data_IF_591681000028
#
_entry.id   IF_591681000028
#
_cell.length_a   1.000
_cell.length_b   1.000
_cell.length_c   1.000
_cell.angle_alpha   90.00
_cell.angle_beta   90.00
_cell.angle_gamma   90.00
#
_symmetry.space_group_name_H-M   'P 1'
#
loop_
_entity.id
_entity.type
_entity.pdbx_description
1 polymer ?
#
# COMPACT_ATOMS: atom_id res chain seq x y z
N UNK A 1 5.70 -4.67 -20.05
CA UNK A 1 5.04 -6.18 -20.28
C UNK A 1 4.67 -6.85 -19.95
N UNK A 2 3.77 -7.54 -19.76
CA UNK A 2 3.37 -8.49 -18.37
C UNK A 2 4.40 -9.67 -18.02
N UNK A 3 4.84 -10.32 -17.04
CA UNK A 3 5.35 -11.51 -16.81
C UNK A 3 4.70 -12.17 -16.06
N UNK A 4 3.88 -12.78 -16.61
CA UNK A 4 2.95 -14.33 -16.30
C UNK A 4 4.20 -15.29 -15.93
N UNK A 5 5.23 -15.22 -16.42
CA UNK A 5 6.01 -16.67 -16.24
C UNK A 5 7.39 -15.66 -15.27
N UNK A 6 7.98 -16.60 -14.34
CA UNK A 6 8.80 -15.81 -13.68
C UNK A 6 8.75 -15.76 -11.86
N UNK A 7 8.64 -16.75 -10.94
CA UNK A 7 8.24 -16.85 -9.71
C UNK A 7 8.94 -16.10 -8.87
N UNK A 8 9.57 -15.11 -9.08
CA UNK A 8 9.55 -13.71 -8.26
C UNK A 8 10.03 -12.43 -9.28
N UNK A 9 9.06 -11.67 -10.02
CA UNK A 9 9.37 -10.52 -10.32
C UNK A 9 10.11 -9.95 -8.95
N UNK A 10 11.36 -9.11 -9.21
CA UNK A 10 11.65 -8.29 -8.78
C UNK A 10 11.79 -6.77 -8.39
N UNK A 11 10.78 -6.68 -9.74
CA UNK A 11 10.17 -5.06 -9.55
C UNK A 11 8.81 -5.09 -9.78
N UNK A 12 8.38 -4.48 -9.56
CA UNK A 12 6.25 -3.87 -9.78
C UNK A 12 6.23 -4.74 -10.64
N UNK A 13 4.90 -5.93 -10.51
CA UNK A 13 4.50 -5.81 -9.17
C UNK A 13 4.69 -6.88 -8.40
N UNK A 14 6.10 -7.59 -8.51
CA UNK A 14 6.88 -8.30 -7.52
C UNK A 14 6.00 -9.54 -7.27
N UNK A 15 5.56 -9.98 -6.19
CA UNK A 15 4.95 -10.99 -5.48
C UNK A 15 3.17 -11.09 -5.46
N UNK A 16 2.62 -9.74 -6.39
CA UNK A 16 1.29 -9.50 -6.60
C UNK A 16 1.38 -9.90 -7.66
N UNK A 17 2.22 -10.40 -8.64
CA UNK A 17 2.37 -10.09 -10.42
C UNK A 17 1.22 -11.62 -10.65
N UNK A 18 0.87 -12.80 -10.11
CA UNK A 18 -0.06 -13.46 -10.03
C UNK A 18 -1.56 -13.55 -9.88
N UNK A 19 -1.53 -12.35 -9.09
CA UNK A 19 -3.15 -12.19 -9.31
C UNK A 19 -3.70 -11.01 -9.81
N UNK A 20 -2.97 -9.82 -10.36
CA UNK A 20 -3.11 -8.91 -11.30
C UNK A 20 -2.86 -9.58 -12.25
N UNK A 21 -2.26 -10.12 -12.77
CA UNK A 21 -2.07 -10.99 -14.98
C UNK A 21 -3.05 -11.82 -14.60
N UNK A 22 -3.07 -13.47 -13.43
CA UNK A 22 -4.30 -14.00 -13.51
C UNK A 22 -5.58 -13.24 -13.66
N UNK A 23 -5.79 -12.37 -12.91
CA UNK A 23 -7.08 -11.89 -12.95
C UNK A 23 -7.38 -10.73 -14.30
N UNK A 24 -6.26 -10.45 -14.90
CA UNK A 24 -6.37 -9.80 -16.13
C UNK A 24 -6.51 -10.91 -17.60
N UNK A 25 -5.85 -12.04 -17.23
CA UNK A 25 -6.06 -12.77 -17.85
C UNK A 25 -7.21 -13.49 -17.89
N UNK A 26 -8.00 -13.87 -16.76
CA UNK A 26 -9.26 -14.46 -16.47
C UNK A 26 -10.23 -13.51 -17.39
N UNK A 27 -10.49 -12.63 -16.51
CA UNK A 27 -11.05 -11.25 -17.17
C UNK A 27 -11.23 -11.53 -18.49
N UNK A 28 -10.55 -11.32 -19.29
CA UNK A 28 -9.73 -11.37 -20.77
C UNK A 28 -10.32 -12.86 -21.96
N UNK A 29 -10.70 -13.96 -20.53
CA UNK A 29 -10.71 -15.43 -20.79
C UNK A 29 -12.61 -14.84 -21.13
N UNK A 30 -13.31 -14.27 -20.39
CA UNK A 30 -14.43 -14.12 -19.90
C UNK A 30 -15.02 -13.08 -20.82
N UNK A 31 -14.51 -11.78 -21.17
CA UNK A 31 -14.52 -10.99 -21.95
C UNK A 31 -14.97 -11.42 -23.61
N UNK A 32 -13.62 -12.50 -24.23
CA UNK A 32 -13.59 -12.66 -25.36
C UNK A 32 -13.89 -13.99 -25.82
N UNK A 33 -14.00 -14.72 -24.65
CA UNK A 33 -14.70 -16.75 -25.30
C UNK A 33 -16.03 -16.32 -24.45
N UNK A 34 -16.63 -15.70 -23.47
CA UNK A 34 -17.69 -16.04 -22.85
C UNK A 34 -17.21 -16.53 -21.27
N UNK A 35 -18.13 -15.90 -20.44
CA UNK A 35 -17.77 -16.10 -18.67
C UNK A 35 -18.15 -18.03 -18.89
N UNK A 36 -19.02 -18.80 -19.36
CA UNK A 36 -19.33 -20.12 -19.57
C UNK A 36 -17.89 -20.87 -19.47
N UNK A 37 -17.15 -20.09 -20.64
CA UNK A 37 -15.73 -20.40 -20.56
C UNK A 37 -14.49 -20.39 -19.40
N UNK A 38 -14.88 -19.91 -18.62
CA UNK A 38 -14.02 -19.67 -17.42
C UNK A 38 -14.71 -20.72 -16.71
N UNK A 39 -15.77 -20.75 -16.19
CA UNK A 39 -15.80 -22.28 -15.64
C UNK A 39 -15.89 -23.58 -16.46
N UNK A 40 -15.89 -23.64 -17.59
CA UNK A 40 -15.84 -25.17 -18.28
C UNK A 40 -14.27 -25.26 -18.27
N UNK A 41 -13.48 -24.51 -17.96
CA UNK A 41 -11.68 -24.39 -18.21
C UNK A 41 -11.51 -24.88 -16.79
N UNK A 42 -12.12 -24.49 -15.63
CA UNK A 42 -11.96 -24.85 -13.83
C UNK A 42 -12.44 -26.43 -13.72
N UNK A 43 -13.73 -26.78 -14.45
CA UNK A 43 -14.55 -28.09 -14.54
C UNK A 43 -13.66 -28.96 -15.02
N UNK A 44 -12.96 -28.79 -16.18
CA UNK A 44 -12.52 -29.33 -17.07
C UNK A 44 -10.79 -29.93 -17.09
N UNK A 45 -10.22 -28.41 -16.24
CA UNK A 45 -8.79 -28.82 -15.22
C UNK A 45 -9.15 -29.47 -14.13
N UNK A 46 -10.07 -29.25 -13.31
CA UNK A 46 -10.34 -30.28 -12.10
C UNK A 46 -10.55 -31.88 -11.99
N UNK A 47 -11.47 -32.19 -13.44
CA UNK A 47 -11.68 -33.69 -13.82
C UNK A 47 -10.28 -33.99 -14.49
N UNK A 48 -9.48 -33.62 -14.91
CA UNK A 48 -8.08 -34.25 -15.86
C UNK A 48 -7.21 -33.22 -15.00
N UNK A 49 -6.89 -33.17 -13.70
CA UNK A 49 -5.74 -32.26 -12.96
C UNK A 49 -4.17 -32.44 -13.79
N UNK A 50 -4.16 -34.01 -13.74
CA UNK A 50 -2.21 -34.83 -14.42
C UNK A 50 -2.45 -34.05 -16.10
N UNK A 51 -3.39 -33.76 -16.42
CA UNK A 51 -3.41 -33.02 -18.12
C UNK A 51 -2.64 -31.45 -18.32
N UNK A 52 -2.71 -31.34 -16.99
CA UNK A 52 -2.25 -29.75 -16.36
C UNK A 52 -3.29 -28.42 -17.66
N UNK A 53 -2.62 -27.06 -17.29
CA UNK A 53 -3.95 -26.36 -17.62
C UNK A 53 -4.11 -26.17 -19.03
N UNK A 54 -2.69 -26.37 -19.84
CA UNK A 54 -3.02 -26.49 -21.22
C UNK A 54 -3.61 -27.06 -21.60
N UNK A 55 -4.21 -28.98 -20.99
CA UNK A 55 -5.27 -29.45 -21.82
C UNK A 55 -6.62 -28.59 -21.42
N UNK A 56 -6.94 -28.15 -20.42
CA UNK A 56 -7.77 -27.78 -19.52
C UNK A 56 -8.05 -26.43 -21.13
N UNK A 57 -7.17 -25.68 -21.22
CA UNK A 57 -7.65 -24.42 -22.25
C UNK A 57 -7.85 -24.54 -23.68
N UNK A 58 -7.09 -26.03 -24.24
CA UNK A 58 -7.40 -26.00 -25.41
C UNK A 58 -8.50 -26.92 -25.82
N UNK A 59 -9.08 -28.19 -24.89
CA UNK A 59 -10.26 -28.20 -24.64
C UNK A 59 -11.56 -27.42 -24.59
N UNK A 60 -11.52 -26.13 -23.84
CA UNK A 60 -12.41 -25.25 -24.12
C UNK A 60 -12.34 -24.45 -24.68
N UNK A 61 -11.23 -23.74 -25.21
CA UNK A 61 -11.30 -22.70 -26.18
C UNK A 61 -10.54 -22.85 -27.31
N UNK A 62 -9.90 -24.10 -27.55
CA UNK A 62 -9.45 -24.19 -28.63
C UNK A 62 -7.69 -23.43 -28.96
N UNK A 63 -7.34 -23.34 -28.01
CA UNK A 63 -6.00 -22.18 -27.89
C UNK A 63 -5.12 -23.01 -26.84
N UNK A 64 -3.65 -23.10 -26.94
CA UNK A 64 -2.76 -23.53 -26.15
C UNK A 64 -2.60 -22.12 -25.50
N UNK A 65 -1.46 -22.44 -24.24
CA UNK A 65 -1.32 -21.26 -23.56
C UNK A 65 -0.65 -19.91 -23.72
N UNK A 66 0.49 -20.41 -24.78
CA UNK A 66 1.53 -19.36 -25.60
C UNK A 66 0.29 -18.53 -26.90
N UNK A 67 -0.68 -19.03 -27.70
CA UNK A 67 -1.53 -18.68 -28.28
C UNK A 67 -2.38 -17.85 -27.69
N UNK A 68 -2.91 -17.93 -26.04
CA UNK A 68 -3.77 -17.37 -25.26
C UNK A 68 -3.14 -16.28 -24.94
N UNK A 69 -1.88 -16.65 -24.89
CA UNK A 69 -0.83 -14.97 -23.83
C UNK A 69 -0.37 -14.32 -25.11
N UNK A 70 0.04 -14.84 -26.42
CA UNK A 70 0.12 -14.29 -26.76
C UNK A 70 -1.15 -12.88 -27.44
N UNK A 71 -2.31 -13.98 -28.01
CA UNK A 71 -3.64 -12.97 -27.97
C UNK A 71 -3.83 -12.08 -26.67
N UNK A 72 -3.80 -12.26 -25.64
CA UNK A 72 -3.58 -11.36 -24.69
C UNK A 72 -2.82 -10.06 -24.30
N UNK A 73 -1.91 -10.60 -24.72
CA UNK A 73 -0.80 -9.33 -24.87
C UNK A 73 -1.49 -8.50 -25.93
N UNK A 74 -1.47 -8.73 -26.98
CA UNK A 74 -2.07 -8.23 -27.86
C UNK A 74 -3.28 -7.25 -27.75
N UNK A 75 -3.87 -7.57 -26.87
CA UNK A 75 -5.05 -7.01 -26.60
C UNK A 75 -4.68 -5.34 -25.58
N UNK A 76 -3.99 -6.00 -24.48
CA UNK A 76 -3.50 -5.08 -23.81
C UNK A 76 -3.08 -3.89 -23.83
N UNK A 77 -1.90 -4.21 -25.49
CA UNK A 77 -1.13 -3.26 -26.13
C UNK A 77 -2.52 -2.52 -26.85
N UNK A 78 -3.13 -2.95 -27.65
CA UNK A 78 -4.53 -2.57 -28.07
C UNK A 78 -5.19 -1.54 -27.49
N UNK A 79 -5.65 -1.78 -26.58
CA UNK A 79 -6.41 -1.25 -25.40
C UNK A 79 -5.65 -0.37 -24.75
N UNK A 80 -4.44 -0.12 -24.18
CA UNK A 80 -4.26 0.65 -23.51
C UNK A 80 -3.24 1.50 -24.79
N UNK A 81 -3.33 1.21 -25.74
CA UNK A 81 -2.93 2.50 -26.79
C UNK A 81 -3.99 3.17 -27.11
N UNK A 82 -5.26 2.83 -27.24
CA UNK A 82 -6.53 3.44 -27.27
C UNK A 82 -6.58 4.36 -25.90
N UNK A 83 -6.71 3.68 -24.98
CA UNK A 83 -6.99 4.76 -24.02
C UNK A 83 -5.65 5.98 -23.35
N UNK A 84 -4.57 5.97 -23.64
CA UNK A 84 -3.88 6.63 -24.01
C UNK A 84 -3.63 7.36 -25.44
N UNK A 85 -4.57 7.14 -26.41
CA UNK A 85 -4.55 8.17 -27.20
C UNK A 85 -5.78 8.90 -26.88
N UNK A 86 -6.92 8.56 -26.21
CA UNK A 86 -8.03 9.16 -25.75
C UNK A 86 -7.47 10.18 -24.79
N UNK A 87 -6.80 9.55 -23.79
CA UNK A 87 -5.89 10.63 -22.27
C UNK A 87 -5.39 11.84 -23.18
N UNK A 88 -4.12 11.64 -23.95
CA UNK A 88 -3.40 12.53 -25.08
C UNK A 88 -4.11 13.73 -25.76
N UNK A 89 -5.24 12.80 -25.77
CA UNK A 89 -6.76 13.51 -26.96
C UNK A 89 -7.30 15.16 -26.03
N UNK A 90 -6.77 14.64 -24.62
CA UNK A 90 -7.53 15.69 -23.79
C UNK A 90 -6.84 17.09 -23.57
N UNK A 91 -7.23 18.49 -23.59
CA UNK A 91 -6.23 19.45 -23.74
C UNK A 91 -5.65 20.19 -22.02
N UNK A 92 -6.07 19.11 -21.22
CA UNK A 92 -6.01 19.61 -19.60
C UNK A 92 -5.44 18.69 -18.86
N UNK A 93 -4.51 17.77 -19.18
CA UNK A 93 -3.31 16.78 -18.32
C UNK A 93 -2.65 17.58 -17.08
N UNK A 94 -3.44 17.48 -16.37
CA UNK A 94 -2.46 17.75 -14.99
C UNK A 94 -0.77 16.95 -15.21
N UNK A 95 -0.01 17.63 -14.95
CA UNK A 95 1.71 16.70 -14.77
C UNK A 95 1.55 16.24 -13.35
N UNK A 96 1.97 15.03 -13.51
CA UNK A 96 2.24 14.20 -12.32
C UNK A 96 3.94 14.17 -12.28
N UNK A 97 4.68 14.15 -10.92
CA UNK A 97 5.82 14.35 -11.01
C UNK A 97 5.93 12.77 -9.35
N UNK A 98 7.20 12.08 -9.64
CA UNK A 98 7.46 11.55 -8.80
C UNK A 98 7.81 11.86 -7.69
N UNK A 99 7.25 11.82 -6.77
CA UNK A 99 8.29 12.63 -5.55
C UNK A 99 9.42 11.51 -4.59
N UNK A 100 9.32 10.21 -5.25
CA UNK A 100 10.37 9.05 -4.28
C UNK A 100 10.90 8.29 -5.14
N UNK A 101 12.21 7.93 -4.92
CA UNK A 101 12.29 7.03 -5.94
C UNK A 101 13.28 5.48 -5.05
N UNK A 102 12.14 5.14 -4.22
CA UNK A 102 12.21 3.93 -3.04
C UNK A 102 11.63 2.66 -3.46
N UNK A 103 11.07 2.73 -4.88
CA UNK A 103 10.76 1.11 -5.73
C UNK A 103 10.18 -0.05 -5.02
N UNK A 104 9.34 0.39 -3.73
CA UNK A 104 8.83 -0.27 -3.06
C UNK A 104 7.48 0.27 -2.06
N UNK A 105 7.02 -0.34 -0.70
CA UNK A 105 5.74 0.46 -0.30
C UNK A 105 5.99 1.64 0.10
N UNK A 106 5.79 2.78 -0.03
CA UNK A 106 5.81 4.09 0.56
C UNK A 106 3.93 4.73 0.54
N UNK A 107 3.38 4.62 1.95
CA UNK A 107 2.21 5.19 2.22
C UNK A 107 2.08 5.55 2.78
N UNK A 108 0.43 5.94 3.39
CA UNK A 108 0.19 7.17 3.78
C UNK A 108 0.74 8.38 3.93
N UNK A 109 0.75 9.34 2.71
CA UNK A 109 1.00 10.63 2.60
C UNK A 109 0.20 11.56 3.15
N UNK A 110 0.53 12.24 4.23
CA UNK A 110 0.37 13.05 4.85
C UNK A 110 0.81 14.43 4.42
N UNK A 111 -0.19 16.05 4.40
CA UNK A 111 0.24 17.28 4.52
C UNK A 111 0.76 17.27 5.93
N UNK A 112 2.17 18.35 6.07
CA UNK A 112 2.72 19.06 7.18
C UNK A 112 3.28 19.81 7.10
N UNK A 113 2.71 20.79 7.52
CA UNK A 113 3.18 22.20 7.09
C UNK A 113 3.84 22.62 8.45
N UNK A 114 5.32 23.20 8.11
CA UNK A 114 6.72 23.65 8.80
C UNK A 114 6.52 24.58 8.21
N UNK A 115 8.00 25.57 9.78
CA UNK A 115 7.94 26.46 9.98
C UNK A 115 9.10 26.97 8.34
N UNK A 116 9.53 25.97 7.66
CA UNK A 116 10.48 26.23 6.25
C UNK A 116 9.52 25.54 4.93
N UNK A 117 8.28 25.73 5.17
CA UNK A 117 7.28 25.41 4.23
C UNK A 117 6.44 23.65 4.39
N UNK A 118 5.52 23.67 3.38
CA UNK A 118 4.55 22.50 3.16
C UNK A 118 5.42 21.22 3.11
N UNK A 119 5.90 20.20 3.36
CA UNK A 119 6.58 18.57 3.27
C UNK A 119 5.44 18.16 3.32
N UNK A 120 5.64 16.90 3.12
CA UNK A 120 4.52 15.84 2.71
C UNK A 120 5.37 14.45 3.78
N UNK A 121 4.76 13.80 4.69
CA UNK A 121 5.10 13.12 5.21
C UNK A 121 4.46 11.72 4.97
N UNK A 122 5.16 10.51 4.59
CA UNK A 122 5.23 9.29 4.23
C UNK A 122 6.15 8.31 5.46
N UNK A 123 4.99 7.02 5.47
CA UNK A 123 5.86 6.13 5.79
C UNK A 123 6.57 5.37 4.41
N UNK A 124 7.42 4.55 4.66
CA UNK A 124 8.88 4.13 4.26
C UNK A 124 9.06 2.40 4.39
N UNK A 125 8.58 1.54 3.69
CA UNK A 125 9.36 0.34 3.73
C UNK A 125 10.40 -0.06 2.85
N UNK A 126 11.61 -0.36 2.93
CA UNK A 126 12.36 -0.85 1.65
C UNK A 126 12.78 -2.37 2.62
N UNK A 127 13.37 -3.43 1.45
CA UNK A 127 14.03 -4.56 1.79
C UNK A 127 15.59 -4.03 2.92
N UNK A 128 15.88 -2.97 2.76
CA UNK A 128 17.25 -2.37 3.28
C UNK A 128 17.08 -1.95 4.70
N UNK A 129 16.36 -1.91 5.20
CA UNK A 129 15.62 -0.93 6.25
C UNK A 129 14.41 -0.91 6.85
N UNK A 130 14.30 -1.01 8.59
CA UNK A 130 12.90 -1.39 9.14
C UNK A 130 12.27 -0.16 8.74
N UNK A 131 11.09 -0.21 8.43
CA UNK A 131 9.95 0.80 8.08
C UNK A 131 10.23 1.88 8.98
N UNK A 132 10.13 3.43 8.84
CA UNK A 132 10.08 4.21 9.36
C UNK A 132 9.12 5.51 8.58
N UNK A 133 8.59 6.60 9.53
CA UNK A 133 7.95 7.70 8.56
C UNK A 133 9.33 8.50 8.50
N UNK A 134 9.25 9.46 7.02
CA UNK A 134 9.68 10.45 6.72
C UNK A 134 9.18 11.90 6.24
N UNK A 135 9.66 12.71 6.09
CA UNK A 135 9.06 13.97 5.43
C UNK A 135 9.83 14.15 4.05
N UNK A 136 9.14 13.93 2.72
CA UNK A 136 8.96 14.51 1.49
C UNK A 136 8.96 15.61 0.96
N UNK A 137 10.04 16.69 0.36
CA UNK A 137 9.69 17.97 0.60
C UNK A 137 8.88 17.68 -1.21
N UNK A 138 7.80 18.62 -1.46
CA UNK A 138 7.15 18.08 -3.15
C UNK A 138 8.02 19.00 -3.93
N UNK A 139 8.91 20.15 -3.51
CA UNK A 139 9.49 21.13 -4.51
C UNK A 139 10.48 20.42 -4.62
N UNK A 140 11.27 19.51 -4.07
CA UNK A 140 12.93 19.14 -4.51
C UNK A 140 13.32 18.11 -4.87
N UNK A 141 14.11 17.84 -5.70
CA UNK A 141 14.60 16.74 -6.51
C UNK A 141 14.74 16.25 -5.61
N UNK A 142 14.65 14.54 -5.72
CA UNK A 142 14.91 13.20 -4.61
C UNK A 142 16.29 13.09 -5.47
N UNK A 143 17.18 12.96 -4.33
CA UNK A 143 18.41 12.66 -5.01
C UNK A 143 18.35 10.71 -4.94
N UNK A 144 19.54 9.96 -4.87
CA UNK A 144 19.41 8.84 -5.15
C UNK A 144 19.83 8.29 -3.50
N UNK A 145 19.30 7.14 -3.32
CA UNK A 145 19.07 6.86 -1.92
C UNK A 145 20.45 6.02 -1.18
N UNK A 146 21.38 6.44 -0.35
CA UNK A 146 22.22 5.59 0.11
C UNK A 146 21.78 5.47 1.43
N UNK A 147 21.97 4.19 2.69
CA UNK A 147 21.68 4.05 3.82
C UNK A 147 21.82 5.07 4.83
N UNK A 148 22.86 5.79 4.48
CA UNK A 148 23.20 7.18 5.04
C UNK A 148 22.36 8.33 4.78
N UNK A 149 21.80 8.24 3.65
CA UNK A 149 20.56 9.16 3.43
C UNK A 149 19.17 8.81 4.06
N UNK A 150 18.73 7.80 4.06
CA UNK A 150 17.62 7.35 4.93
C UNK A 150 17.70 7.32 6.32
N UNK A 151 19.47 6.99 6.89
CA UNK A 151 19.24 7.38 8.39
C UNK A 151 18.92 8.30 8.76
N UNK A 152 19.61 9.77 8.20
CA UNK A 152 19.57 11.14 8.18
C UNK A 152 17.72 11.51 7.80
N UNK A 153 16.78 11.19 7.22
CA UNK A 153 15.81 11.72 6.82
C UNK A 153 14.59 10.84 7.44
N UNK A 154 14.76 9.78 8.15
CA UNK A 154 13.79 9.38 9.43
C UNK A 154 13.71 10.03 10.25
N UNK A 155 12.04 10.71 10.29
CA UNK A 155 11.60 11.48 11.05
C UNK A 155 11.19 9.98 12.15
N UNK A 156 10.75 9.57 12.15
CA UNK A 156 10.17 8.31 13.09
C UNK A 156 11.00 6.88 13.02
N UNK A 157 11.64 6.51 13.45
CA UNK A 157 12.47 5.25 13.10
C UNK A 157 11.22 3.93 13.41
N UNK A 158 11.81 2.94 12.72
CA UNK A 158 11.30 1.74 13.53
C UNK A 158 9.61 0.93 13.56
N UNK A 159 9.02 2.04 12.34
CA UNK A 159 7.11 1.79 12.30
C UNK A 159 6.92 0.68 11.89
N UNK A 160 7.58 -0.12 12.93
CA UNK A 160 7.08 -1.87 12.30
C UNK A 160 5.54 -2.24 12.71
N UNK A 161 5.23 -3.37 11.52
CA UNK A 161 4.07 -3.56 11.05
C UNK A 161 3.52 -2.98 9.76
N UNK A 162 2.74 -4.15 9.03
CA UNK A 162 2.57 -3.18 7.27
C UNK A 162 1.50 -2.62 7.07
N UNK A 163 0.52 -2.44 8.27
CA UNK A 163 -0.38 -1.48 7.77
C UNK A 163 -0.52 -0.53 9.42
N UNK A 164 1.15 -0.10 9.48
CA UNK A 164 1.06 1.08 10.46
C UNK A 164 0.30 2.54 9.83
N UNK A 165 -0.85 2.74 9.83
CA UNK A 165 -0.93 3.85 9.85
C UNK A 165 -0.56 4.73 11.03
N UNK A 166 -0.68 6.53 10.12
CA UNK A 166 -0.54 7.24 10.88
C UNK A 166 -1.44 8.65 11.05
N UNK A 167 -1.51 9.44 11.63
CA UNK A 167 -2.27 10.72 11.54
C UNK A 167 -1.43 12.01 11.97
N UNK A 168 -1.49 12.89 11.84
CA UNK A 168 -0.91 14.45 12.35
C UNK A 168 -1.99 15.22 12.62
N UNK A 169 -1.40 15.60 13.87
CA UNK A 169 -2.74 16.83 14.58
C UNK A 169 -2.52 18.33 13.59
N UNK A 170 -3.65 18.69 14.35
CA UNK A 170 -4.20 20.02 13.21
C UNK A 170 -3.37 20.81 13.48
N UNK A 171 -2.42 21.35 14.68
CA UNK A 171 -1.44 22.25 14.66
C UNK A 171 -0.25 21.79 13.80
N UNK A 172 -0.16 20.60 13.42
CA UNK A 172 1.30 20.05 12.64
C UNK A 172 2.30 19.86 13.70
N UNK A 173 2.16 19.52 14.68
CA UNK A 173 2.84 19.10 15.98
C UNK A 173 3.22 18.03 16.42
N UNK A 174 2.06 17.14 16.26
CA UNK A 174 2.91 15.62 16.73
C UNK A 174 2.07 14.68 15.46
N UNK A 175 2.36 13.66 15.54
CA UNK A 175 2.23 12.23 14.65
C UNK A 175 1.57 11.38 15.93
N UNK A 176 0.45 10.64 15.65
CA UNK A 176 -0.07 9.83 16.00
C UNK A 176 0.08 8.71 15.31
N UNK A 177 0.25 7.62 15.45
CA UNK A 177 0.49 6.53 14.57
C UNK A 177 0.95 5.38 14.97
N UNK A 178 0.24 3.98 14.39
CA UNK A 178 -0.15 2.62 15.35
C UNK A 178 1.42 1.95 14.78
N UNK A 179 1.85 1.13 16.07
CA UNK A 179 2.80 0.14 16.05
C UNK A 179 2.55 -1.24 16.28
N UNK A 180 2.94 -2.12 15.44
CA UNK A 180 3.11 -3.68 15.86
C UNK A 180 4.38 -4.11 17.07
N UNK A 181 3.71 -4.27 18.26
CA UNK A 181 4.76 -4.64 18.96
C UNK A 181 5.05 -5.79 19.75
N UNK A 182 5.68 -6.61 20.34
CA UNK A 182 5.03 -7.31 21.33
C UNK A 182 4.17 -7.43 22.43
N UNK A 183 3.29 -8.10 22.65
CA UNK A 183 2.49 -7.82 23.61
C UNK A 183 2.37 -9.22 24.42
N UNK A 184 2.63 -9.20 26.01
CA UNK A 184 3.16 -10.33 27.10
C UNK A 184 4.30 -11.07 25.78
N UNK A 185 4.28 -12.62 26.43
CA UNK A 185 5.07 -13.23 26.02
C UNK A 185 4.95 -14.44 24.31
N UNK A 186 3.82 -13.81 24.30
CA UNK A 186 3.26 -14.65 22.39
C UNK A 186 2.48 -13.77 21.86
N UNK A 187 2.05 -12.81 21.98
CA UNK A 187 1.23 -12.10 20.87
C UNK A 187 1.81 -10.75 20.27
N UNK A 188 1.31 -10.29 19.39
CA UNK A 188 2.11 -8.94 18.84
C UNK A 188 0.75 -8.30 18.28
N UNK A 189 0.67 -7.04 19.12
CA UNK A 189 -0.32 -6.04 18.96
C UNK A 189 -0.17 -4.73 17.87
N UNK A 190 -1.12 -3.90 17.09
CA UNK A 190 -1.01 -2.72 17.10
C UNK A 190 -1.23 -1.90 18.42
N UNK A 191 -0.86 -1.02 18.58
CA UNK A 191 -0.99 0.16 20.18
C UNK A 191 -0.41 1.77 19.43
N UNK A 192 -0.89 2.33 20.09
CA UNK A 192 -1.10 3.91 19.58
C UNK A 192 0.50 4.35 20.14
N UNK A 193 1.02 5.06 19.90
CA UNK A 193 2.30 6.08 19.74
C UNK A 193 2.03 7.69 19.45
N UNK A 194 2.90 8.29 20.27
CA UNK A 194 2.39 9.55 19.61
C UNK A 194 4.16 10.27 19.61
N UNK A 195 4.35 10.77 18.57
CA UNK A 195 5.80 11.56 18.61
C UNK A 195 5.71 12.80 18.37
N UNK A 196 6.03 13.49 19.11
CA UNK A 196 6.39 15.21 19.28
C UNK A 196 7.26 15.43 18.06
N UNK A 197 6.85 16.56 17.22
CA UNK A 197 7.94 17.24 16.38
C UNK A 197 8.85 18.44 16.83
N UNK A 198 8.59 18.49 17.75
CA UNK A 198 9.42 19.92 18.31
C UNK A 198 10.67 19.27 19.37
N UNK A 199 9.92 18.90 20.14
CA UNK A 199 11.13 18.19 21.11
C UNK A 199 11.67 16.79 20.52
N UNK A 200 11.09 16.44 19.11
CA UNK A 200 11.43 14.86 18.86
C UNK A 200 11.53 13.79 19.56
N UNK A 201 10.38 13.05 20.56
CA UNK A 201 10.19 12.47 21.32
C UNK A 201 8.61 11.57 21.13
N UNK A 202 8.64 10.08 21.15
CA UNK A 202 8.23 9.50 21.24
C UNK A 202 7.91 8.60 22.45
N UNK A 203 6.37 8.74 22.57
CA UNK A 203 5.34 8.15 24.04
C UNK A 203 4.22 7.85 23.40
N UNK A 204 4.52 6.14 24.17
CA UNK A 204 3.61 4.99 23.81
C UNK A 204 2.25 5.53 24.66
N UNK A 205 1.23 5.55 23.96
CA UNK A 205 -0.22 6.00 24.54
C UNK A 205 -0.95 4.52 24.95
N UNK A 206 -0.76 3.78 24.05
CA UNK A 206 -1.35 1.91 24.45
C UNK A 206 -0.42 1.11 24.68
N UNK A 207 -1.38 0.05 26.26
CA UNK A 207 -0.60 -1.29 25.55
C UNK A 207 -1.70 -2.39 25.86
N UNK A 208 -1.52 -3.52 24.47
CA UNK A 208 -2.42 -3.85 24.87
C UNK A 208 -3.91 -3.90 23.57
N UNK A 209 -3.89 -2.74 23.34
CA UNK A 209 -5.34 -2.14 23.35
C UNK A 209 -6.01 -2.31 21.41
N UNK A 210 -4.80 -3.05 20.39
CA UNK A 210 -4.93 -3.52 19.54
C UNK A 210 -5.81 -2.50 18.60
N UNK A 211 -5.04 -1.07 18.75
CA UNK A 211 -5.57 -0.48 17.87
C UNK A 211 -4.59 0.46 16.70
N UNK A 212 -5.70 0.30 15.54
CA UNK A 212 -4.74 0.97 14.54
C UNK A 212 -5.51 1.99 13.68
N UNK A 213 -5.10 2.56 12.59
CA UNK A 213 -6.00 4.14 11.99
C UNK A 213 -6.54 4.75 12.47
N UNK A 214 -5.26 5.27 13.36
CA UNK A 214 -5.75 6.65 14.08
C UNK A 214 -5.83 7.84 13.14
N UNK A 215 -6.79 8.51 13.50
CA UNK A 215 -7.06 10.17 12.68
C UNK A 215 -7.66 11.15 13.93
N UNK A 216 -6.93 11.70 13.45
CA UNK A 216 -6.98 13.12 14.98
C UNK A 216 -8.43 14.30 14.37
N UNK A 217 -9.17 14.56 14.99
CA UNK A 217 -9.97 15.42 14.65
C UNK A 217 -9.75 16.75 14.19
N UNK A 218 -10.29 16.89 12.91
CA UNK A 218 -10.11 18.16 12.48
C UNK A 218 -9.89 19.59 13.08
N UNK A 219 -11.17 19.57 14.24
CA UNK A 219 -11.32 20.53 14.71
C UNK A 219 -9.99 21.17 15.88
N UNK A 220 -9.40 21.91 15.82
CA UNK A 220 -8.51 22.08 16.92
C UNK A 220 -8.57 22.17 17.97
N UNK A 221 -9.80 22.56 18.59
CA UNK A 221 -10.40 22.21 19.57
C UNK A 221 -11.00 20.85 20.42
N UNK A 222 -10.88 20.38 19.75
CA UNK A 222 -11.00 18.58 20.35
C UNK A 222 -9.55 17.97 20.30
N UNK A 223 -9.58 17.39 21.52
CA UNK A 223 -9.11 16.58 21.86
C UNK A 223 -8.86 15.30 21.26
N UNK A 224 -10.16 14.69 20.93
CA UNK A 224 -9.82 13.69 20.46
C UNK A 224 -9.42 12.83 19.36
N UNK A 225 -9.05 11.65 18.77
CA UNK A 225 -9.00 11.01 18.07
C UNK A 225 -9.63 10.06 17.71
N UNK A 226 -10.09 9.98 16.33
CA UNK A 226 -10.90 8.05 16.28
C UNK A 226 -9.63 7.10 15.76
N UNK A 227 -10.16 6.01 15.95
CA UNK A 227 -9.34 4.83 16.12
C UNK A 227 -9.96 3.47 15.58
N UNK A 228 -9.25 2.39 14.96
CA UNK A 228 -10.28 0.97 14.98
C UNK A 228 -9.58 0.20 15.73
N UNK A 229 -10.00 -0.25 17.00
CA UNK A 229 -9.81 -1.42 17.74
C UNK A 229 -9.89 -2.79 17.55
N UNK A 230 -9.96 -4.00 17.47
CA UNK A 230 -9.67 -5.16 16.89
C UNK A 230 -10.15 -5.72 18.55
N UNK A 231 -11.69 -6.05 19.06
CA UNK A 231 -12.06 -6.98 20.31
C UNK A 231 -12.73 -8.45 19.80
N UNK A 232 -12.50 -9.43 20.15
CA UNK A 232 -13.50 -10.32 20.25
C UNK A 232 -13.59 -10.99 18.38
N UNK A 233 -12.42 -10.39 18.37
CA UNK A 233 -12.62 -10.85 16.76
C UNK A 233 -13.25 -10.15 15.89
N UNK A 234 -13.83 -8.83 15.97
CA UNK A 234 -14.27 -7.61 15.22
C UNK A 234 -13.48 -6.43 15.45
N UNK A 235 -13.76 -5.60 14.06
CA UNK A 235 -13.45 -4.16 14.06
C UNK A 235 -14.54 -3.17 14.71
N UNK A 236 -13.98 -2.79 15.48
CA UNK A 236 -14.89 -1.31 15.73
C UNK A 236 -14.29 0.06 15.99
N UNK A 237 -14.94 1.22 16.05
CA UNK A 237 -14.41 2.66 15.86
C UNK A 237 -15.06 2.99 17.23
N UNK A 238 -13.43 3.39 17.77
CA UNK A 238 -13.67 4.33 19.54
C UNK A 238 -13.00 5.35 18.79
N UNK A 239 -13.40 6.39 19.76
CA UNK A 239 -13.22 8.01 20.41
C UNK A 239 -12.38 7.89 21.26
N UNK A 240 -11.28 7.87 21.32
CA UNK A 240 -10.07 8.30 22.20
C UNK A 240 -9.73 9.56 22.61
N UNK A 241 -9.87 10.42 24.04
CA UNK A 241 -9.77 11.62 24.47
C UNK A 241 -8.24 11.78 24.69
N UNK A 242 -7.31 12.39 24.17
CA UNK A 242 -6.22 12.49 24.34
C UNK A 242 -5.48 13.27 25.75
N UNK A 243 -4.59 13.15 26.77
CA UNK A 243 -4.11 13.77 27.97
C UNK A 243 -3.75 14.83 27.56
N UNK A 244 -4.43 15.99 27.87
CA UNK A 244 -3.95 17.87 27.34
C UNK A 244 -2.42 17.46 27.85
N UNK A 245 -1.58 18.30 27.30
CA UNK A 245 -0.38 18.52 27.66
C UNK A 245 -0.22 19.53 29.33
N UNK A 246 -0.79 19.33 29.73
CA UNK A 246 -0.43 20.45 30.89
C UNK A 246 -1.44 19.27 32.12
N UNK A 247 -1.19 17.97 31.93
CA UNK A 247 -1.14 17.12 33.22
C UNK A 247 0.26 16.55 33.86
N UNK A 248 1.46 17.06 33.99
CA UNK A 248 2.11 16.51 34.71
C UNK A 248 2.91 17.42 35.73
#
# INVERSE_FOLDING_TARGET
LDQINGYYLTSWPGRTALYIYGQSLIHFIAQKYGEDKVIALSEIFCEYPYLGFNYALKRTIGLNLDELYQTWEDNLKEKYQLQAQKILSQKNLTPSQQLTKYHYWIDYPHWLSTPDGDKIAVRVSTPHSYPFIQTVDPLSSFAPLTYSTIKNQSLIKRTYGRDSSFSISPDSSKIIYAKLGDYEQFYRFYDLYLFDLEIEKEVRLSEGLRARDPCWSPDPDNPQIVVVINQSGTNNLALINLPSPNSS
#
